data_IF_623637978200
#
_entry.id   IF_623637978200
#
_cell.length_a   1.000
_cell.length_b   1.000
_cell.length_c   1.000
_cell.angle_alpha   90.00
_cell.angle_beta   90.00
_cell.angle_gamma   90.00
#
_symmetry.space_group_name_H-M   'P 1'
#
loop_
_entity.id
_entity.type
_entity.pdbx_description
1 polymer ?
#
# COMPACT_ATOMS: atom_id res chain seq x y z
N UNK A 1 -10.77 -9.05 9.34
CA UNK A 1 -9.80 -7.81 8.63
C UNK A 1 -8.74 -7.03 10.01
N UNK A 2 -7.45 -7.34 9.49
CA UNK A 2 -6.58 -6.72 10.26
C UNK A 2 -6.64 -5.26 10.43
N UNK A 3 -6.55 -4.31 11.48
CA UNK A 3 -6.80 -2.80 11.24
C UNK A 3 -5.90 -2.36 10.88
N UNK A 4 -4.96 -3.26 10.25
CA UNK A 4 -3.42 -2.52 10.10
C UNK A 4 -3.43 -2.38 8.14
N UNK A 5 -3.88 -3.49 8.04
CA UNK A 5 -4.32 -3.93 6.57
C UNK A 5 -5.51 -3.34 5.72
N UNK A 6 -6.08 -2.62 6.29
CA UNK A 6 -7.41 -1.79 5.90
C UNK A 6 -6.95 -0.34 6.26
N UNK A 7 -6.31 0.24 7.02
CA UNK A 7 -5.20 1.19 7.19
C UNK A 7 -4.32 1.32 6.11
N UNK A 8 -3.43 0.39 5.39
CA UNK A 8 -2.39 0.61 4.28
C UNK A 8 -3.19 0.93 3.45
N UNK A 9 -4.45 -0.05 2.79
CA UNK A 9 -4.76 0.48 1.38
C UNK A 9 -5.35 1.80 1.87
N UNK A 10 -5.93 2.13 2.62
CA UNK A 10 -7.17 3.11 2.89
C UNK A 10 -6.07 4.36 2.30
N UNK A 11 -4.91 4.73 2.64
CA UNK A 11 -4.23 5.17 2.96
C UNK A 11 -3.67 5.52 1.31
N UNK A 12 -2.92 4.48 0.82
CA UNK A 12 -2.54 4.06 -0.63
C UNK A 12 -4.19 4.50 -1.07
N UNK A 13 -4.93 4.54 -1.44
CA UNK A 13 -6.06 4.98 -1.80
C UNK A 13 -5.41 6.73 -1.50
N UNK A 14 -5.99 6.82 -0.80
CA UNK A 14 -5.78 8.47 -0.64
C UNK A 14 -4.47 9.36 -0.93
N UNK A 15 -3.45 8.74 -1.19
CA UNK A 15 -2.46 8.89 -2.10
C UNK A 15 -2.93 9.11 -3.41
N UNK A 16 -3.59 7.65 -4.13
CA UNK A 16 -3.83 7.77 -5.54
C UNK A 16 -4.61 8.88 -6.06
N UNK A 17 -5.37 9.26 -5.02
CA UNK A 17 -6.40 10.25 -5.05
C UNK A 17 -6.16 11.90 -5.71
N UNK A 18 -4.80 12.27 -4.92
CA UNK A 18 -4.19 13.24 -4.95
C UNK A 18 -2.66 12.89 -6.00
N UNK A 19 -3.05 11.69 -6.54
CA UNK A 19 -1.42 11.70 -7.16
C UNK A 19 -0.92 12.68 -8.55
N UNK A 20 -1.31 13.85 -8.47
CA UNK A 20 -0.94 14.77 -8.78
C UNK A 20 -0.45 16.42 -8.33
N UNK A 21 -0.40 15.61 -6.85
CA UNK A 21 0.13 16.45 -5.76
C UNK A 21 1.21 15.86 -5.09
N UNK A 22 2.54 16.04 -5.38
CA UNK A 22 3.70 15.53 -5.25
C UNK A 22 3.83 15.66 -3.35
N UNK A 23 3.72 16.40 -2.72
CA UNK A 23 3.80 16.36 -1.23
C UNK A 23 2.69 15.74 -0.79
N UNK A 24 1.81 15.71 -0.86
CA UNK A 24 0.41 14.88 -0.30
C UNK A 24 0.41 13.63 -0.71
N UNK A 25 0.62 13.44 -2.20
CA UNK A 25 1.22 11.72 -2.44
C UNK A 25 2.23 11.56 -1.50
N UNK A 26 3.38 12.06 -0.91
CA UNK A 26 4.53 11.32 -0.27
C UNK A 26 4.08 11.61 0.94
N UNK A 27 2.93 12.10 2.01
CA UNK A 27 2.78 12.10 2.75
C UNK A 27 1.64 11.06 3.17
N UNK A 28 1.02 11.00 2.35
CA UNK A 28 -0.12 9.62 2.01
C UNK A 28 0.71 8.14 2.45
N UNK A 29 1.91 8.01 1.47
CA UNK A 29 2.70 6.90 1.29
C UNK A 29 4.14 6.88 2.62
N UNK A 30 3.86 7.73 3.33
CA UNK A 30 4.76 7.52 4.42
C UNK A 30 4.13 7.14 5.39
N UNK A 31 2.62 7.65 5.81
CA UNK A 31 1.89 6.74 6.43
C UNK A 31 1.23 5.64 6.39
N UNK A 32 1.23 5.21 5.36
CA UNK A 32 1.25 3.48 4.58
C UNK A 32 2.05 2.72 5.12
N UNK A 33 2.97 3.68 5.01
CA UNK A 33 4.77 2.47 5.49
C UNK A 33 4.70 2.38 6.80
N UNK A 34 4.06 3.63 7.95
CA UNK A 34 4.00 3.56 9.48
C UNK A 34 3.15 2.50 9.70
N UNK A 35 2.13 2.72 9.01
CA UNK A 35 0.96 0.98 9.17
C UNK A 35 1.52 -0.02 9.17
N UNK A 36 2.30 -0.09 7.49
CA UNK A 36 3.05 -1.39 7.38
C UNK A 36 3.98 -2.16 8.49
N UNK A 37 4.75 -1.09 8.76
CA UNK A 37 5.70 -1.60 9.95
C UNK A 37 5.24 -1.96 10.81
N UNK A 38 3.97 -1.38 12.03
CA UNK A 38 2.89 -1.44 12.80
C UNK A 38 2.52 -3.28 12.80
N UNK A 39 1.99 -3.31 11.25
CA UNK A 39 1.97 -4.62 10.57
C UNK A 39 2.72 -5.88 11.38
N UNK A 40 3.84 -5.27 10.29
CA UNK A 40 5.52 -5.68 10.87
C UNK A 40 5.55 -6.74 12.30
N UNK A 41 5.54 -5.71 13.47
CA UNK A 41 5.58 -5.55 14.59
C UNK A 41 4.71 -6.32 15.11
N UNK A 42 2.85 -6.20 14.80
CA UNK A 42 2.40 -7.35 15.80
C UNK A 42 2.21 -8.73 15.10
N UNK A 43 3.35 -9.37 13.89
CA UNK A 43 3.24 -10.34 13.48
C UNK A 43 5.26 -10.81 13.89
N UNK A 44 5.54 -10.20 14.32
CA UNK A 44 6.87 -10.46 14.81
C UNK A 44 7.14 -11.52 15.32
N UNK A 45 7.64 -12.59 14.76
CA UNK A 45 7.37 -13.85 15.69
C UNK A 45 6.30 -15.02 14.72
N UNK A 46 5.51 -14.61 14.13
CA UNK A 46 4.45 -15.82 13.84
C UNK A 46 4.60 -15.56 12.13
N UNK A 47 4.96 -16.67 11.58
CA UNK A 47 5.03 -17.23 10.27
C UNK A 47 3.46 -17.16 9.88
N UNK A 48 2.93 -15.71 9.19
CA UNK A 48 1.85 -15.85 8.45
C UNK A 48 2.29 -15.23 6.91
N UNK A 49 2.02 -16.70 5.86
CA UNK A 49 2.48 -16.55 4.70
C UNK A 49 1.60 -15.40 3.87
N UNK A 50 0.15 -15.18 4.25
CA UNK A 50 -0.75 -14.52 4.04
C UNK A 50 -0.20 -12.85 4.00
N UNK A 51 -0.13 -12.29 5.32
CA UNK A 51 0.70 -11.02 6.00
C UNK A 51 1.96 -11.02 5.12
N UNK A 52 2.56 -11.81 5.26
CA UNK A 52 3.95 -11.49 3.93
C UNK A 52 3.99 -11.35 2.84
N UNK A 53 2.72 -12.43 2.35
CA UNK A 53 2.36 -11.74 0.87
C UNK A 53 1.87 -10.26 0.64
N UNK A 54 0.76 -9.95 1.52
CA UNK A 54 0.58 -8.62 1.67
C UNK A 54 1.59 -7.39 1.65
N UNK A 55 2.69 -7.85 3.01
CA UNK A 55 3.59 -6.89 3.00
C UNK A 55 4.36 -6.96 1.54
N UNK A 56 5.18 -7.63 0.87
CA UNK A 56 5.70 -7.84 -0.06
C UNK A 56 4.92 -7.18 -1.29
N UNK A 57 3.67 -7.47 -1.39
CA UNK A 57 2.71 -6.46 -2.64
C UNK A 57 2.83 -5.21 -2.22
N UNK A 58 3.14 -4.79 -1.29
CA UNK A 58 2.60 -3.36 -0.37
C UNK A 58 3.93 -2.54 -0.90
N UNK A 59 5.07 -3.08 -0.67
CA UNK A 59 6.60 -2.82 -1.10
C UNK A 59 6.62 -2.73 -2.24
N UNK A 60 6.48 -3.40 -3.07
CA UNK A 60 6.54 -3.36 -4.31
C UNK A 60 5.91 -1.58 -5.24
N UNK A 61 4.07 -2.01 -4.92
CA UNK A 61 3.13 -0.88 -5.30
C UNK A 61 3.83 0.13 -4.53
N UNK A 62 4.44 0.62 -3.42
CA UNK A 62 4.83 2.12 -2.90
C UNK A 62 6.03 2.29 -3.58
N UNK A 63 7.08 1.79 -4.29
CA UNK A 63 8.28 1.87 -4.59
C UNK A 63 7.53 2.40 -6.01
N UNK A 64 6.57 1.88 -6.86
CA UNK A 64 6.14 1.59 -7.75
C UNK A 64 5.59 3.07 -7.94
N UNK A 65 4.77 3.57 -7.04
CA UNK A 65 4.03 4.79 -6.63
C UNK A 65 5.08 6.02 -6.75
N UNK A 66 6.06 5.96 -5.76
CA UNK A 66 7.05 6.51 -5.66
C UNK A 66 7.99 6.92 -6.94
N UNK A 67 8.44 6.26 -7.43
CA UNK A 67 9.18 5.97 -9.09
C UNK A 67 7.35 7.30 -10.45
N UNK A 68 6.73 6.87 -10.15
CA UNK A 68 5.83 7.44 -10.92
C UNK A 68 5.56 8.95 -10.36
N UNK A 69 5.61 9.10 -9.42
CA UNK A 69 5.18 10.73 -8.44
C UNK A 69 6.60 11.42 -9.22
N UNK A 70 7.84 10.65 -9.46
CA UNK A 70 9.15 11.40 -10.41
C UNK A 70 8.16 11.97 -11.32
N UNK A 71 7.40 11.11 -12.12
CA UNK A 71 7.07 11.38 -13.63
C UNK A 71 5.74 11.47 -13.95
N UNK A 72 5.37 12.60 -13.38
CA UNK A 72 3.67 12.55 -13.74
C UNK A 72 2.85 12.74 -14.72
N UNK A 73 3.34 11.79 -15.82
CA UNK A 73 2.13 11.35 -16.82
C UNK A 73 1.22 10.69 -16.24
N UNK A 74 -0.16 10.76 -16.58
CA UNK A 74 -1.45 9.96 -15.90
C UNK A 74 -1.73 8.37 -16.28
N UNK A 75 -0.90 8.08 -17.54
CA UNK A 75 -0.74 7.03 -17.64
C UNK A 75 -0.09 5.76 -16.62
N UNK A 76 0.98 6.84 -16.43
CA UNK A 76 1.94 5.68 -15.07
C UNK A 76 0.97 5.56 -13.69
N UNK A 77 0.15 5.99 -13.66
CA UNK A 77 -0.90 5.40 -12.63
C UNK A 77 -1.73 3.98 -12.71
N UNK A 78 -1.78 3.75 -13.94
CA UNK A 78 -2.76 2.81 -14.12
C UNK A 78 -2.17 1.35 -13.44
N UNK A 79 -1.30 1.34 -13.85
CA UNK A 79 -0.30 -0.22 -12.94
C UNK A 79 0.06 0.44 -11.49
N UNK A 80 -0.64 1.46 -11.08
CA UNK A 80 -0.38 1.76 -9.47
C UNK A 80 -2.20 1.18 -9.06
N UNK A 81 -2.68 1.49 -9.55
CA UNK A 81 -4.34 1.13 -9.53
C UNK A 81 -4.57 -0.01 -9.63
N UNK A 82 -4.26 -1.13 -10.03
CA UNK A 82 -3.95 -2.46 -10.62
C UNK A 82 -3.38 -3.01 -8.87
N UNK A 83 -2.82 -2.62 -8.61
CA UNK A 83 -1.49 -2.95 -7.68
C UNK A 83 -2.17 -2.68 -6.31
N UNK A 84 -2.73 -1.75 -5.90
CA UNK A 84 -3.86 -1.42 -5.16
C UNK A 84 -4.94 -2.17 -5.33
N UNK A 85 -5.92 -2.33 -6.31
CA UNK A 85 -6.40 -3.69 -6.35
C UNK A 85 -6.42 -5.15 -5.85
N UNK A 86 -4.78 -5.26 -6.33
CA UNK A 86 -4.36 -6.75 -6.09
C UNK A 86 -4.13 -6.36 -4.46
N UNK A 87 -3.80 -5.60 -3.55
CA UNK A 87 -3.61 -5.56 -2.21
C UNK A 87 -5.09 -5.73 -1.75
N UNK A 88 -6.40 -5.17 -2.07
CA UNK A 88 -7.85 -5.10 -1.88
C UNK A 88 -7.59 -6.68 -1.34
N UNK A 89 -7.95 -7.13 -2.81
CA UNK A 89 -7.87 -8.60 -2.86
C UNK A 89 -7.63 -9.77 -1.88
N UNK A 90 -5.69 -9.47 -1.86
CA UNK A 90 -5.07 -9.75 -0.70
C UNK A 90 -5.62 -9.64 0.89
N UNK A 91 -5.91 -8.55 0.91
CA UNK A 91 -6.63 -8.39 2.51
C UNK A 91 -7.82 -8.78 2.68
N UNK A 92 -9.13 -9.09 1.38
CA UNK A 92 -10.18 -10.19 1.75
C UNK A 92 -9.76 -11.63 2.11
N UNK A 93 -8.10 -12.10 2.31
CA UNK A 93 -8.03 -13.10 2.62
C UNK A 93 -8.15 -13.22 3.77
N UNK A 94 -7.98 -12.15 4.84
CA UNK A 94 -7.54 -12.23 6.25
C UNK A 94 -9.01 -12.29 6.89
N UNK A 95 -10.19 -12.35 6.27
CA UNK A 95 -11.11 -12.51 6.94
C UNK A 95 -11.88 -13.63 7.28
N UNK A 96 -10.94 -14.64 7.67
CA UNK A 96 -10.94 -15.82 7.96
C UNK A 96 -10.51 -16.48 9.41
#
# INVERSE_FOLDING_TARGET
>A
MNKWTNAVIERLESAYQVRFEKEAVLIFLNDAYQNALQLRKDYLGESNPSVAEFLAEFDQTRDLFISQAVDRYASNYNEVEKKIAELKDLNQQFVF
#
